data_IF_665460676568
#
_entry.id   IF_665460676568
#
_cell.length_a   1.000
_cell.length_b   1.000
_cell.length_c   1.000
_cell.angle_alpha   90.00
_cell.angle_beta   90.00
_cell.angle_gamma   90.00
#
_symmetry.space_group_name_H-M   'P 1'
#
loop_
_entity.id
_entity.type
_entity.pdbx_description
1 polymer ?
#
# COMPACT_ATOMS: atom_id res chain seq x y z
N UNK A 1 29.94 -2.29 -1.31
CA UNK A 1 29.23 -1.66 -2.43
C UNK A 1 28.50 -0.59 -2.11
N UNK A 2 27.80 -0.14 -0.47
CA UNK A 2 27.35 0.89 0.53
C UNK A 2 27.76 2.14 0.07
N UNK A 3 28.98 2.60 -0.13
CA UNK A 3 29.30 3.71 0.10
C UNK A 3 29.60 4.42 -1.44
N UNK A 4 29.25 4.01 -2.51
CA UNK A 4 29.15 4.18 -4.22
C UNK A 4 28.32 5.04 -4.51
N UNK A 5 27.11 4.95 -3.66
CA UNK A 5 26.35 6.30 -4.29
C UNK A 5 25.82 7.14 -3.29
N UNK A 6 26.85 7.58 -2.43
CA UNK A 6 26.38 8.32 -1.72
C UNK A 6 27.14 9.84 -2.03
N UNK A 7 26.63 11.42 -2.56
CA UNK A 7 27.26 11.56 -3.11
C UNK A 7 28.30 12.55 -2.02
N UNK A 8 29.42 13.10 -2.23
CA UNK A 8 30.49 13.90 -0.84
C UNK A 8 30.20 15.04 -0.63
N UNK A 9 29.30 15.51 -0.92
CA UNK A 9 28.52 16.86 -0.33
C UNK A 9 27.39 16.31 0.89
N UNK A 10 27.07 15.23 0.91
CA UNK A 10 25.38 15.08 1.74
C UNK A 10 26.08 14.88 2.71
N UNK A 11 25.34 15.13 3.52
CA UNK A 11 25.72 15.05 5.40
C UNK A 11 25.34 13.32 5.62
N UNK A 12 26.50 12.29 6.29
CA UNK A 12 26.25 11.14 6.92
C UNK A 12 24.72 10.59 7.55
N UNK A 13 24.16 11.42 8.53
CA UNK A 13 22.80 11.38 9.21
C UNK A 13 22.08 11.17 8.21
N UNK A 14 21.69 12.24 7.33
CA UNK A 14 20.69 12.93 6.18
C UNK A 14 20.71 11.42 5.46
N UNK A 15 21.75 11.03 4.90
CA UNK A 15 22.32 10.09 4.07
C UNK A 15 21.90 8.48 4.61
N UNK A 16 21.77 8.34 6.04
CA UNK A 16 21.30 6.83 6.24
C UNK A 16 20.10 7.45 6.33
N UNK A 17 19.65 7.75 7.07
CA UNK A 17 17.52 8.10 7.83
C UNK A 17 17.25 7.54 5.80
N UNK A 18 17.54 8.09 4.88
CA UNK A 18 16.94 8.72 3.71
C UNK A 18 17.38 6.50 3.19
N UNK A 19 18.46 6.50 3.17
CA UNK A 19 18.45 5.30 2.60
C UNK A 19 18.01 4.13 3.53
N UNK A 20 17.61 4.63 4.69
CA UNK A 20 16.90 3.26 5.70
C UNK A 20 14.96 3.24 5.40
N UNK A 21 14.81 4.64 4.87
CA UNK A 21 13.69 4.85 4.58
C UNK A 21 13.17 3.90 2.95
N UNK A 22 13.97 4.34 1.91
CA UNK A 22 13.82 4.11 0.83
C UNK A 22 14.23 2.58 0.90
N UNK A 23 14.80 1.94 1.69
CA UNK A 23 14.72 0.40 2.05
C UNK A 23 13.31 -0.61 2.03
N UNK A 24 12.63 0.77 3.46
CA UNK A 24 11.72 0.35 4.04
C UNK A 24 10.33 0.66 3.18
N UNK A 25 10.72 1.07 2.58
CA UNK A 25 9.95 1.59 1.32
C UNK A 25 9.53 0.68 0.20
N UNK A 26 10.85 0.16 0.09
CA UNK A 26 11.17 -1.15 -1.04
C UNK A 26 10.32 -2.44 -0.57
N UNK A 27 10.82 -2.62 0.73
CA UNK A 27 9.76 -3.87 1.55
C UNK A 27 8.57 -3.53 1.31
N UNK A 28 8.25 -2.68 1.61
CA UNK A 28 6.16 -2.60 1.74
C UNK A 28 5.73 -2.99 0.67
N UNK A 29 6.58 -1.90 -0.63
CA UNK A 29 5.82 -2.57 -1.97
C UNK A 29 5.88 -3.51 -2.18
N UNK A 30 7.13 -4.34 -1.81
CA UNK A 30 7.41 -5.81 -2.07
C UNK A 30 5.97 -6.66 -1.64
N UNK A 31 5.75 -6.52 0.10
CA UNK A 31 5.10 -6.98 0.71
C UNK A 31 3.65 -6.81 -0.25
N UNK A 32 3.36 -5.45 -0.50
CA UNK A 32 2.51 -5.20 -0.82
C UNK A 32 1.78 -5.29 -2.41
N UNK A 33 2.82 -5.77 -3.37
CA UNK A 33 2.41 -6.54 -4.38
C UNK A 33 2.51 -7.83 -4.52
N UNK A 34 3.01 -8.32 -3.57
CA UNK A 34 3.00 -9.76 -3.04
C UNK A 34 1.20 -10.39 -2.47
N UNK A 35 1.07 -9.27 -1.84
CA UNK A 35 -0.42 -9.56 -1.08
C UNK A 35 -1.53 -9.11 -2.27
N UNK A 36 -0.95 -8.25 -3.00
CA UNK A 36 -2.12 -8.15 -4.39
C UNK A 36 -2.13 -9.31 -5.48
N UNK A 37 -0.81 -9.97 -5.09
CA UNK A 37 -0.63 -11.39 -6.16
C UNK A 37 -1.97 -12.42 -5.52
N UNK A 38 -1.42 -12.34 -3.80
CA UNK A 38 -2.21 -13.47 -3.23
C UNK A 38 -3.78 -13.20 -3.56
N UNK A 39 -4.27 -12.30 -3.46
CA UNK A 39 -5.51 -11.82 -3.34
C UNK A 39 -6.05 -12.36 -5.07
N UNK A 40 -5.22 -12.51 -6.14
CA UNK A 40 -6.01 -13.10 -7.48
C UNK A 40 -5.42 -14.49 -7.42
N UNK A 41 -4.14 -15.39 -7.17
CA UNK A 41 -3.73 -16.46 -6.96
C UNK A 41 -3.43 -17.45 -5.95
N UNK A 42 -3.67 -17.17 -4.58
CA UNK A 42 -3.28 -17.30 -3.55
C UNK A 42 -1.58 -17.45 -3.22
N UNK A 43 -1.21 -17.88 -1.97
CA UNK A 43 0.24 -18.08 -2.17
C UNK A 43 1.06 -18.29 -3.46
N UNK A 44 2.11 -17.10 -3.64
CA UNK A 44 3.06 -17.88 -4.65
C UNK A 44 4.53 -17.64 -4.25
N UNK A 45 5.38 -18.39 -5.12
CA UNK A 45 6.46 -18.32 -4.60
C UNK A 45 7.47 -16.73 -4.16
N UNK A 46 8.26 -17.02 -2.90
CA UNK A 46 8.28 -15.69 -2.50
C UNK A 46 9.56 -15.80 -2.99
N UNK A 47 10.36 -15.01 -3.50
CA UNK A 47 11.69 -14.52 -4.27
C UNK A 47 11.63 -12.95 -3.53
N UNK A 48 13.04 -13.86 -2.54
CA UNK A 48 13.31 -12.60 -1.72
C UNK A 48 15.32 -12.49 -1.89
N UNK A 49 15.53 -13.05 -2.91
CA UNK A 49 16.84 -12.87 -3.22
C UNK A 49 16.90 -12.22 -4.75
N UNK A 50 18.11 -11.23 -5.12
CA UNK A 50 18.61 -11.39 -6.60
C UNK A 50 18.78 -12.26 -7.34
N UNK A 51 17.94 -12.01 -8.47
CA UNK A 51 18.70 -13.57 -9.28
C UNK A 51 19.30 -13.29 -10.23
N UNK A 52 20.33 -14.10 -10.60
CA UNK A 52 20.96 -14.27 -11.59
C UNK A 52 20.40 -14.33 -13.18
N UNK A 53 20.33 -13.59 -13.09
CA UNK A 53 19.88 -13.61 -14.92
C UNK A 53 20.34 -14.14 -15.82
N UNK A 54 21.55 -14.96 -15.77
CA UNK A 54 22.65 -15.81 -17.01
C UNK A 54 22.46 -17.30 -15.87
N UNK A 55 21.62 -17.45 -14.54
CA UNK A 55 21.83 -18.82 -13.45
C UNK A 55 20.37 -19.34 -13.87
N UNK A 56 19.99 -20.45 -13.35
CA UNK A 56 18.69 -21.43 -13.52
C UNK A 56 17.45 -20.49 -12.71
N UNK A 57 16.38 -19.29 -13.07
CA UNK A 57 16.10 -18.37 -12.54
C UNK A 57 14.97 -19.53 -12.43
N UNK A 58 14.64 -20.58 -12.28
CA UNK A 58 13.41 -21.38 -11.66
C UNK A 58 13.84 -22.24 -10.53
N UNK A 59 15.08 -22.82 -10.37
CA UNK A 59 15.97 -23.46 -9.22
C UNK A 59 15.62 -22.54 -7.91
N UNK A 60 14.44 -23.17 -7.17
CA UNK A 60 13.86 -22.56 -5.90
C UNK A 60 12.96 -22.01 -5.65
N UNK A 61 12.17 -21.34 -6.63
CA UNK A 61 11.14 -20.63 -6.41
C UNK A 61 9.97 -21.41 -7.06
N UNK A 62 9.79 -22.54 -7.96
CA UNK A 62 8.99 -23.17 -8.38
C UNK A 62 7.85 -23.88 -7.55
N UNK A 63 8.66 -23.70 -6.42
CA UNK A 63 7.21 -24.56 -5.16
C UNK A 63 6.59 -23.39 -4.59
N UNK A 64 4.81 -23.52 -4.42
CA UNK A 64 4.09 -21.98 -3.11
C UNK A 64 4.40 -23.02 -1.62
N UNK A 65 4.58 -21.68 -1.18
CA UNK A 65 4.68 -21.76 0.37
C UNK A 65 3.32 -22.12 0.30
N UNK A 66 3.16 -22.55 1.84
CA UNK A 66 1.96 -22.92 2.31
C UNK A 66 1.42 -21.53 2.67
N UNK A 67 -0.32 -21.34 3.21
CA UNK A 67 -0.64 -20.59 3.42
C UNK A 67 0.33 -19.41 4.63
N UNK A 68 0.00 -20.00 5.90
CA UNK A 68 0.81 -19.65 6.89
C UNK A 68 2.32 -19.05 6.54
N UNK A 69 2.93 -19.58 6.38
CA UNK A 69 4.53 -19.37 6.11
C UNK A 69 4.54 -18.12 4.90
N UNK A 70 3.65 -18.10 4.35
CA UNK A 70 3.61 -17.16 3.38
C UNK A 70 2.74 -15.85 3.46
N UNK A 71 1.78 -15.89 4.48
CA UNK A 71 1.46 -14.87 5.19
C UNK A 71 2.23 -14.39 6.34
N UNK A 72 3.34 -14.92 6.70
CA UNK A 72 3.87 -14.94 8.25
C UNK A 72 4.95 -13.86 7.87
N UNK A 73 5.32 -14.15 6.59
CA UNK A 73 6.70 -13.66 6.10
C UNK A 73 6.15 -11.91 5.63
N UNK A 74 4.90 -11.80 4.83
CA UNK A 74 4.25 -10.36 4.73
C UNK A 74 3.90 -9.39 5.95
N UNK A 75 3.40 -10.23 7.13
CA UNK A 75 3.38 -9.87 8.41
C UNK A 75 4.62 -9.37 8.61
N UNK A 76 5.64 -10.21 8.85
CA UNK A 76 7.06 -9.30 9.39
C UNK A 76 7.35 -8.38 8.40
N UNK A 77 7.58 -8.30 7.03
CA UNK A 77 7.82 -7.22 6.29
C UNK A 77 7.49 -6.53 6.59
N UNK A 78 5.63 -5.98 6.61
CA UNK A 78 5.10 -5.06 6.73
C UNK A 78 5.93 -4.24 8.11
N UNK A 79 5.62 -4.70 9.75
CA UNK A 79 6.14 -4.88 10.96
C UNK A 79 7.27 -3.74 10.63
N UNK A 80 7.87 -4.59 10.28
CA UNK A 80 9.56 -4.17 10.55
C UNK A 80 10.30 -3.31 9.92
N UNK A 81 9.47 -2.85 8.64
CA UNK A 81 9.46 -1.65 7.76
C UNK A 81 9.09 -0.40 8.37
N UNK A 82 7.78 -0.89 8.84
CA UNK A 82 7.22 0.45 9.56
C UNK A 82 8.16 1.23 10.17
N UNK A 83 8.63 1.30 11.42
CA UNK A 83 9.48 1.92 12.27
C UNK A 83 10.77 3.18 11.70
N UNK A 84 10.96 2.46 10.06
CA UNK A 84 11.84 3.19 9.22
C UNK A 84 10.84 4.16 8.31
N UNK A 85 9.84 3.92 8.00
CA UNK A 85 9.26 4.56 7.49
C UNK A 85 9.18 6.19 7.52
N UNK A 86 8.53 7.57 7.09
CA UNK A 86 8.57 8.75 7.61
C UNK A 86 6.93 7.80 8.13
N UNK A 87 7.10 9.14 9.18
CA UNK A 87 5.78 9.23 10.29
C UNK A 87 4.63 10.35 9.23
N UNK A 88 3.14 10.19 9.28
CA UNK A 88 2.58 10.88 9.15
C UNK A 88 2.53 12.75 8.64
N UNK A 89 3.20 13.15 10.18
CA UNK A 89 3.25 14.58 9.64
C UNK A 89 5.13 15.11 8.88
N UNK A 90 6.02 14.11 8.54
CA UNK A 90 6.24 14.02 7.19
C UNK A 90 5.92 13.68 5.91
N UNK A 91 4.68 13.37 5.84
CA UNK A 91 4.51 12.67 4.70
C UNK A 91 2.91 13.83 4.61
N UNK A 92 2.66 14.47 5.28
CA UNK A 92 1.70 15.74 4.91
C UNK A 92 2.11 16.99 4.26
N UNK A 93 3.41 17.20 3.97
CA UNK A 93 3.87 17.92 2.98
C UNK A 93 3.66 17.84 1.82
N UNK A 94 3.54 18.72 0.01
CA UNK A 94 3.21 18.57 -0.99
C UNK A 94 4.71 17.54 -1.42
N UNK A 95 5.74 17.99 -0.94
CA UNK A 95 6.82 16.98 -1.69
C UNK A 95 6.83 15.76 -1.25
N UNK A 96 6.30 15.09 -0.38
CA UNK A 96 6.52 13.73 0.12
C UNK A 96 4.61 13.03 -0.40
N UNK A 97 3.69 14.05 -0.87
CA UNK A 97 2.63 13.32 -1.10
C UNK A 97 2.83 12.14 -2.09
N UNK A 98 2.29 11.18 -1.76
CA UNK A 98 1.61 9.74 -2.27
C UNK A 98 3.08 8.82 -1.77
N UNK A 99 4.13 9.36 -1.05
CA UNK A 99 5.20 8.13 -0.34
C UNK A 99 3.97 7.74 0.49
N UNK A 100 4.95 5.92 0.82
CA UNK A 100 4.83 5.17 1.59
C UNK A 100 4.80 5.74 3.55
N UNK A 101 4.22 5.56 4.09
CA UNK A 101 4.30 6.42 5.33
C UNK A 101 3.74 4.91 6.63
N UNK A 102 4.28 5.39 7.82
CA UNK A 102 3.83 4.53 8.59
C UNK A 102 2.37 3.83 8.76
N UNK A 103 1.39 5.14 8.40
CA UNK A 103 -0.05 4.47 8.74
C UNK A 103 -0.39 3.25 7.74
N UNK A 104 0.52 3.81 6.60
CA UNK A 104 0.29 3.09 5.16
C UNK A 104 0.72 1.71 5.61
N UNK A 105 1.63 1.45 6.24
CA UNK A 105 2.25 -0.10 6.21
C UNK A 105 1.13 -0.36 7.69
N UNK A 106 0.84 0.37 8.79
CA UNK A 106 -0.30 -0.22 9.99
C UNK A 106 -1.34 -0.59 8.70
N UNK A 107 -2.37 0.12 7.74
CA UNK A 107 -3.55 -0.02 7.64
C UNK A 107 -3.33 -1.01 6.58
N UNK A 108 -2.36 -1.51 5.60
CA UNK A 108 -2.20 -2.74 5.25
C UNK A 108 -2.14 -3.90 6.07
N UNK A 109 -1.32 -4.24 7.48
CA UNK A 109 -1.45 -4.85 7.80
C UNK A 109 -2.59 -5.45 8.95
N UNK A 110 -3.45 -4.50 8.95
CA UNK A 110 -4.72 -4.77 9.40
C UNK A 110 -6.30 -5.07 8.83
N UNK A 111 -5.75 -4.94 7.15
CA UNK A 111 -6.33 -4.89 6.29
C UNK A 111 -5.98 -6.71 6.05
N UNK A 112 -4.73 -7.28 6.04
CA UNK A 112 -4.07 -8.49 5.97
C UNK A 112 -4.72 -9.08 6.99
N UNK A 113 -4.83 -8.79 8.29
CA UNK A 113 -4.89 -9.40 9.65
C UNK A 113 -6.63 -9.55 9.31
N UNK A 114 -7.81 -8.92 8.82
CA UNK A 114 -9.07 -9.09 8.91
C UNK A 114 -9.23 -9.77 7.57
N UNK A 115 -9.13 -10.35 6.44
CA UNK A 115 -8.70 -11.18 5.78
C UNK A 115 -8.08 -12.65 6.24
N UNK A 116 -7.12 -12.58 6.78
CA UNK A 116 -6.67 -13.99 7.00
C UNK A 116 -7.48 -14.35 8.65
N UNK A 117 -8.40 -13.62 9.04
CA UNK A 117 -9.60 -14.17 10.12
C UNK A 117 -10.34 -14.39 9.92
N UNK A 118 -10.78 -14.50 8.71
CA UNK A 118 -12.28 -14.43 8.03
C UNK A 118 -12.21 -16.59 7.87
N UNK A 119 -13.36 -16.90 8.32
CA UNK A 119 -13.67 -18.23 8.19
C UNK A 119 -12.76 -19.30 7.22
N UNK A 120 -12.97 -18.45 5.52
CA UNK A 120 -11.65 -19.33 4.58
C UNK A 120 -10.50 -19.63 5.15
N UNK A 121 -9.93 -18.53 5.95
CA UNK A 121 -8.41 -18.40 5.99
C UNK A 121 -8.16 -19.19 7.54
N UNK A 122 -8.48 -18.35 8.43
CA UNK A 122 -8.15 -18.76 9.49
C UNK A 122 -7.70 -20.02 10.22
N UNK A 123 -8.29 -21.31 9.87
CA UNK A 123 -8.20 -22.47 10.01
C UNK A 123 -6.47 -22.68 9.43
N UNK A 124 -6.14 -22.22 8.36
CA UNK A 124 -4.40 -22.39 8.06
C UNK A 124 -4.43 -21.07 8.17
N UNK A 125 -3.89 -20.14 8.58
CA UNK A 125 -3.34 -18.94 8.67
C UNK A 125 -2.85 -19.13 10.38
N UNK A 126 -4.14 -19.71 10.75
CA UNK A 126 -4.09 -19.16 12.62
C UNK A 126 -4.46 -18.06 13.25
N UNK A 127 -4.41 -16.93 12.13
CA UNK A 127 -5.30 -15.53 12.66
C UNK A 127 -6.54 -15.42 12.93
N UNK A 128 -6.45 -15.08 14.63
CA UNK A 128 -8.25 -14.59 15.33
C UNK A 128 -8.60 -13.71 15.03
N UNK A 129 -9.92 -13.85 15.04
CA UNK A 129 -10.91 -12.24 14.70
C UNK A 129 -10.42 -11.35 15.90
N UNK A 130 -9.60 -11.74 16.72
CA UNK A 130 -9.67 -10.72 18.61
C UNK A 130 -8.18 -10.37 17.74
N UNK A 131 -7.38 -10.94 17.18
CA UNK A 131 -6.15 -10.33 17.16
C UNK A 131 -6.26 -9.42 15.83
N UNK A 132 -7.32 -9.64 14.77
CA UNK A 132 -7.71 -8.40 14.24
C UNK A 132 -8.67 -7.53 14.15
N UNK A 133 -9.12 -7.54 15.02
CA UNK A 133 -9.67 -6.45 15.99
C UNK A 133 -8.48 -5.32 16.80
N UNK A 134 -7.51 -6.44 17.29
CA UNK A 134 -6.77 -5.95 18.29
C UNK A 134 -5.79 -4.68 17.24
N UNK A 135 -5.52 -5.67 15.96
CA UNK A 135 -4.56 -4.44 15.16
C UNK A 135 -5.55 -3.47 14.50
N UNK A 136 -7.05 -3.30 14.40
CA UNK A 136 -7.45 -1.94 13.94
C UNK A 136 -7.95 -1.36 15.00
N UNK A 137 -8.07 -1.54 16.26
CA UNK A 137 -8.19 -0.87 17.39
C UNK A 137 -6.73 0.11 17.77
N UNK A 138 -5.68 -0.97 17.22
CA UNK A 138 -3.83 -0.08 17.55
C UNK A 138 -4.37 1.04 16.51
N UNK A 139 -4.68 0.88 15.21
CA UNK A 139 -4.65 1.21 14.06
C UNK A 139 -5.35 3.18 14.29
N UNK A 140 -6.99 2.65 14.88
CA UNK A 140 -7.43 3.82 15.21
C UNK A 140 -6.89 4.57 16.67
N UNK A 141 -6.14 3.86 17.54
CA UNK A 141 -5.33 4.70 18.58
C UNK A 141 -4.54 5.32 17.84
N UNK A 142 -3.44 4.64 17.08
CA UNK A 142 -2.33 5.65 16.77
C UNK A 142 -2.54 6.67 15.84
N UNK A 143 -3.65 6.34 15.21
CA UNK A 143 -4.10 7.13 13.98
C UNK A 143 -5.16 7.71 13.83
N UNK A 144 -6.49 7.52 14.25
CA UNK A 144 -7.57 8.26 14.00
C UNK A 144 -7.86 9.61 13.99
N UNK A 145 -6.82 10.57 14.80
CA UNK A 145 -6.71 11.50 14.68
C UNK A 145 -6.65 12.32 13.26
N UNK A 146 -5.53 11.64 12.56
CA UNK A 146 -5.18 11.52 11.23
C UNK A 146 -6.58 11.26 10.07
N UNK A 147 -6.66 9.92 10.54
CA UNK A 147 -7.45 9.45 9.20
C UNK A 147 -9.22 9.04 9.93
N UNK A 148 -9.83 9.75 9.08
CA UNK A 148 -11.78 9.72 10.12
C UNK A 148 -11.95 9.94 8.67
N UNK A 149 -13.64 9.30 8.97
CA UNK A 149 -14.73 9.55 7.86
C UNK A 149 -14.63 10.93 7.77
N UNK A 150 -15.17 11.12 6.41
CA UNK A 150 -15.25 12.63 6.00
C UNK A 150 -16.55 13.26 6.34
N UNK A 151 -16.76 14.06 7.35
CA UNK A 151 -17.90 14.90 7.81
C UNK A 151 -17.62 16.37 7.84
N UNK A 152 -16.95 17.13 6.81
CA UNK A 152 -17.22 18.37 6.71
C UNK A 152 -18.69 19.16 6.33
N UNK A 153 -19.55 18.08 5.78
CA UNK A 153 -20.51 18.50 5.00
C UNK A 153 -21.66 17.81 6.25
N UNK A 154 -21.57 17.77 7.59
CA UNK A 154 -22.55 17.16 8.59
C UNK A 154 -22.70 15.70 7.88
N UNK A 155 -22.42 14.60 7.49
CA UNK A 155 -22.04 13.68 7.04
C UNK A 155 -23.06 12.87 6.19
N UNK A 156 -24.00 12.16 5.87
CA UNK A 156 -24.59 11.91 4.59
C UNK A 156 -24.05 11.18 2.99
N UNK A 157 -24.85 11.96 2.26
CA UNK A 157 -24.92 11.93 1.03
C UNK A 157 -23.32 12.78 0.13
N UNK A 158 -23.80 13.65 0.86
CA UNK A 158 -22.88 15.17 0.76
C UNK A 158 -20.70 14.93 0.90
N UNK A 159 -21.40 14.34 2.34
CA UNK A 159 -19.94 13.70 3.15
C UNK A 159 -19.12 12.52 1.98
N UNK A 160 -20.10 11.43 1.63
CA UNK A 160 -19.84 10.03 0.96
C UNK A 160 -19.47 11.06 -0.61
N UNK A 161 -20.03 12.16 -0.61
CA UNK A 161 -19.61 12.85 -2.38
C UNK A 161 -18.12 13.17 -2.19
N UNK A 162 -18.15 13.88 -1.35
CA UNK A 162 -16.69 14.84 -1.16
C UNK A 162 -15.46 13.70 -0.56
N UNK A 163 -16.00 12.36 -0.31
CA UNK A 163 -14.83 11.53 -0.38
C UNK A 163 -14.33 11.04 -1.34
N UNK A 164 -14.79 11.04 -2.53
CA UNK A 164 -14.61 10.63 -4.07
C UNK A 164 -14.14 11.93 -4.42
N UNK A 165 -14.51 13.21 -4.21
CA UNK A 165 -14.60 14.11 -5.06
C UNK A 165 -13.27 15.04 -4.83
N UNK A 166 -12.94 14.93 -3.80
CA UNK A 166 -12.14 16.00 -2.96
C UNK A 166 -10.85 15.43 -3.32
N UNK A 167 -9.74 16.22 -3.58
CA UNK A 167 -8.43 16.20 -4.21
C UNK A 167 -7.64 15.67 -2.89
N UNK A 168 -6.82 14.45 -2.69
CA UNK A 168 -6.36 13.89 -2.02
C UNK A 168 -5.35 14.92 -0.80
N UNK A 169 -4.44 15.25 -2.35
CA UNK A 169 -3.55 15.93 -1.87
C UNK A 169 -3.96 18.00 -1.64
N UNK A 170 -4.74 18.33 -2.47
CA UNK A 170 -5.04 19.51 -2.16
C UNK A 170 -5.88 19.99 -0.99
N UNK A 171 -7.31 19.20 -0.75
CA UNK A 171 -8.61 19.16 -0.16
C UNK A 171 -8.15 18.37 1.18
N UNK A 172 -6.90 17.24 1.17
CA UNK A 172 -6.56 16.76 2.69
C UNK A 172 -7.60 15.56 2.72
N UNK A 173 -7.84 14.89 2.02
CA UNK A 173 -9.05 14.36 1.94
C UNK A 173 -8.55 13.15 3.01
N UNK A 174 -10.06 13.07 4.68
CA UNK A 174 -9.15 12.68 5.52
C UNK A 174 -9.34 10.97 5.33
N UNK A 175 -10.08 10.52 4.67
CA UNK A 175 -10.30 9.17 4.39
C UNK A 175 -9.58 7.94 3.62
N UNK A 176 -8.47 8.93 2.92
CA UNK A 176 -7.23 7.98 2.20
C UNK A 176 -6.17 8.05 2.52
N UNK A 177 -6.05 6.89 2.87
CA UNK A 177 -4.14 6.67 4.03
C UNK A 177 -3.47 6.41 2.62
N UNK A 178 -3.87 5.79 1.36
CA UNK A 178 -2.30 5.57 0.56
C UNK A 178 -2.63 6.38 -0.78
N UNK A 179 -2.34 6.87 -1.63
CA UNK A 179 -2.87 7.08 -2.89
C UNK A 179 -1.87 6.88 -3.81
N UNK A 180 -1.67 6.57 -4.67
CA UNK A 180 -0.83 7.23 -6.15
C UNK A 180 -1.02 8.69 -6.49
N UNK A 181 -0.07 9.08 -6.01
CA UNK A 181 0.43 10.68 -6.86
C UNK A 181 0.81 10.72 -8.16
N UNK A 182 0.26 11.42 -9.48
CA UNK A 182 0.74 11.69 -10.66
C UNK A 182 0.41 10.36 -11.50
N UNK A 183 -1.15 10.94 -11.42
CA UNK A 183 -1.99 10.04 -12.64
C UNK A 183 -2.64 11.16 -13.17
N UNK A 184 -1.32 11.94 -14.09
CA UNK A 184 -1.59 12.63 -15.22
C UNK A 184 -2.67 11.52 -16.15
N UNK A 185 -3.78 11.31 -15.97
CA UNK A 185 -4.37 10.77 -16.93
C UNK A 185 -5.25 11.74 -18.07
N UNK A 186 -4.30 12.06 -18.75
CA UNK A 186 -4.24 13.07 -20.12
C UNK A 186 -6.02 13.00 -20.27
N UNK A 187 -6.13 14.10 -21.07
CA UNK A 187 -7.96 14.28 -21.30
C UNK A 187 -8.03 13.20 -22.16
N UNK A 188 -7.51 12.62 -23.15
CA UNK A 188 -7.38 11.55 -23.85
C UNK A 188 -8.05 10.47 -23.20
N UNK A 189 -7.34 10.42 -22.09
CA UNK A 189 -7.79 8.82 -21.41
C UNK A 189 -8.82 9.21 -20.96
N UNK A 190 -9.38 10.32 -20.16
CA UNK A 190 -10.53 9.69 -19.97
C UNK A 190 -11.77 9.93 -20.77
N UNK A 191 -11.62 11.18 -22.23
CA UNK A 191 -12.47 10.79 -22.87
C UNK A 191 -13.13 9.63 -23.95
N UNK A 192 -11.70 8.54 -23.92
CA UNK A 192 -12.18 7.37 -24.34
C UNK A 192 -12.63 6.35 -23.51
N UNK A 193 -12.66 6.34 -22.25
CA UNK A 193 -13.45 5.84 -21.20
C UNK A 193 -14.68 6.07 -21.00
N UNK A 194 -15.06 7.55 -21.50
CA UNK A 194 -16.08 8.02 -20.86
C UNK A 194 -17.24 7.77 -22.04
N UNK A 195 -18.75 7.04 -21.72
CA UNK A 195 -19.57 6.55 -22.76
C UNK A 195 -19.75 8.51 -23.35
N UNK A 196 -20.33 7.68 -25.10
CA UNK A 196 -20.81 9.49 -25.73
C UNK A 196 -21.60 10.08 -25.45
N UNK A 197 -22.49 9.50 -24.52
CA UNK A 197 -23.91 10.14 -24.36
C UNK A 197 -23.30 11.18 -22.94
N UNK A 198 -22.33 11.09 -22.45
CA UNK A 198 -21.59 11.64 -21.58
C UNK A 198 -20.12 12.74 -21.58
N UNK A 199 -20.57 12.43 -23.18
CA UNK A 199 -19.35 13.79 -24.12
C UNK A 199 -17.97 13.05 -23.59
N UNK A 200 -18.25 11.58 -23.84
CA UNK A 200 -16.94 10.72 -24.11
C UNK A 200 -16.86 10.09 -25.50
N UNK A 201 -15.48 9.60 -26.02
CA UNK A 201 -15.35 8.61 -27.20
C UNK A 201 -15.99 7.14 -27.23
N UNK A 202 -16.39 6.81 -25.84
CA UNK A 202 -16.72 5.24 -26.14
C UNK A 202 -15.69 4.38 -26.06
N UNK A 203 -14.69 4.29 -26.37
CA UNK A 203 -13.70 3.66 -26.52
C UNK A 203 -13.46 2.29 -26.16
N UNK A 204 -13.64 2.03 -24.56
CA UNK A 204 -13.71 0.64 -23.99
C UNK A 204 -15.84 0.24 -23.98
N UNK A 205 -16.57 0.74 -24.43
CA UNK A 205 -17.79 0.05 -24.57
C UNK A 205 -17.88 -1.06 -24.82
N UNK A 206 -18.46 -2.31 -24.21
CA UNK A 206 -18.80 -3.69 -24.81
C UNK A 206 -19.56 -3.37 -25.66
N UNK A 207 -19.14 -4.20 -26.68
CA UNK A 207 -20.09 -4.23 -28.02
C UNK A 207 -21.24 -5.21 -27.19
N UNK A 208 -22.08 -4.37 -27.47
CA UNK A 208 -23.62 -5.34 -27.11
C UNK A 208 -23.92 -7.02 -28.31
#
# INVERSE_FOLDING_TARGET
>A
TENKLRPADLDVELYNSRKANYIAEARFLRAYFYWELFLRYGPVPLVTTELDPNGDLMTGYTERPDLKTFMDYLFKEVKECESSLKTYAETSDATYAGEVNQPTARALYVRMMLYMASPRYSAQSGVTWQQAADAAAGFIADYGENYRLEDRTNGGVAAYNNAWLLNTYTDKNPEVIFFRNDVAIGWSGISTDTPVGEGGQGGLCRSQ
#
